data_IF_581331479159
#
_entry.id   IF_581331479159
#
_cell.length_a   1.000
_cell.length_b   1.000
_cell.length_c   1.000
_cell.angle_alpha   90.00
_cell.angle_beta   90.00
_cell.angle_gamma   90.00
#
_symmetry.space_group_name_H-M   'P 1'
#
loop_
_entity.id
_entity.type
_entity.pdbx_description
1 polymer ?
#
# COMPACT_ATOMS: atom_id res chain seq x y z
N UNK A 1 17.49 30.71 -60.86
CA UNK A 1 16.83 29.75 -59.72
C UNK A 1 15.19 28.93 -60.11
N UNK A 2 15.29 27.79 -60.48
CA UNK A 2 14.00 27.38 -60.53
C UNK A 2 13.94 26.73 -58.83
N UNK A 3 12.86 27.40 -58.50
CA UNK A 3 12.26 26.98 -57.15
C UNK A 3 11.12 26.44 -57.75
N UNK A 4 10.45 25.16 -56.97
CA UNK A 4 9.51 24.48 -56.81
C UNK A 4 8.38 25.12 -56.80
N UNK A 5 7.43 25.94 -58.05
CA UNK A 5 5.73 25.76 -57.38
C UNK A 5 4.71 25.27 -56.71
N UNK A 6 4.34 25.61 -55.59
CA UNK A 6 3.20 24.37 -54.83
C UNK A 6 2.76 25.32 -54.62
N UNK A 7 1.25 24.86 -54.74
CA UNK A 7 0.08 24.55 -54.04
C UNK A 7 -0.15 25.15 -52.66
N UNK A 8 0.88 24.33 -51.87
CA UNK A 8 1.03 24.00 -50.19
C UNK A 8 1.09 25.33 -50.04
N UNK A 9 0.59 25.99 -48.73
CA UNK A 9 0.72 26.94 -48.15
C UNK A 9 1.41 27.08 -47.47
N UNK A 10 3.03 28.11 -47.30
CA UNK A 10 4.15 28.26 -46.62
C UNK A 10 3.60 28.51 -45.07
N UNK A 11 2.60 28.51 -44.86
CA UNK A 11 1.91 28.64 -43.34
C UNK A 11 1.13 27.90 -43.06
N UNK A 12 1.69 27.00 -41.60
CA UNK A 12 0.70 24.96 -41.15
C UNK A 12 -0.94 25.64 -41.14
N UNK A 13 -0.67 26.92 -40.84
CA UNK A 13 -2.05 28.01 -40.12
C UNK A 13 -3.02 26.52 -38.97
N UNK A 14 -2.13 26.12 -38.20
CA UNK A 14 -2.68 24.22 -37.66
C UNK A 14 -4.20 24.97 -37.01
N UNK A 15 -4.30 26.03 -36.12
CA UNK A 15 -5.61 26.60 -35.47
C UNK A 15 -7.11 26.74 -36.18
N UNK A 16 -6.50 27.30 -37.39
CA UNK A 16 -7.89 27.24 -38.43
C UNK A 16 -8.16 26.11 -39.06
N UNK A 17 -7.00 24.69 -39.24
CA UNK A 17 -7.37 23.69 -40.33
C UNK A 17 -7.54 22.71 -39.40
N UNK A 18 -7.02 22.25 -37.92
CA UNK A 18 -7.34 21.18 -36.84
C UNK A 18 -8.63 20.97 -37.01
N UNK A 19 -9.61 21.78 -36.55
CA UNK A 19 -11.14 21.86 -36.31
C UNK A 19 -11.50 21.17 -37.60
N UNK A 20 -11.13 21.77 -38.70
CA UNK A 20 -11.51 21.08 -40.03
C UNK A 20 -12.06 19.68 -40.12
N UNK A 21 -10.13 19.27 -40.23
CA UNK A 21 -9.41 18.03 -40.16
C UNK A 21 -10.22 17.12 -39.46
N UNK A 22 -10.29 17.62 -37.92
CA UNK A 22 -10.74 16.45 -36.54
C UNK A 22 -12.41 16.09 -37.22
N UNK A 23 -13.28 16.98 -37.58
CA UNK A 23 -14.28 17.07 -38.37
C UNK A 23 -14.32 15.38 -39.51
N UNK A 24 -12.76 15.68 -39.91
CA UNK A 24 -13.74 14.18 -40.96
C UNK A 24 -12.97 13.19 -40.31
N UNK A 25 -12.35 13.21 -39.35
CA UNK A 25 -11.61 11.95 -38.61
C UNK A 25 -12.54 11.50 -38.16
N UNK A 26 -13.42 12.49 -37.14
CA UNK A 26 -14.21 11.79 -36.55
C UNK A 26 -15.70 10.81 -37.18
N UNK A 27 -15.79 11.22 -38.41
CA UNK A 27 -16.78 10.20 -39.04
C UNK A 27 -16.16 9.05 -39.80
N UNK A 28 -14.46 8.83 -39.95
CA UNK A 28 -13.29 7.79 -40.66
C UNK A 28 -14.02 6.88 -39.72
N UNK A 29 -13.65 6.60 -38.42
CA UNK A 29 -14.30 5.38 -37.64
C UNK A 29 -15.13 4.65 -37.73
N UNK A 30 -16.35 5.23 -38.22
CA UNK A 30 -17.34 4.48 -38.64
C UNK A 30 -18.09 4.28 -40.08
N UNK A 31 -17.22 4.50 -40.90
CA UNK A 31 -16.70 4.09 -41.99
C UNK A 31 -15.73 2.90 -42.43
N UNK A 32 -15.00 2.60 -41.54
CA UNK A 32 -14.14 1.56 -41.24
C UNK A 32 -14.69 0.39 -40.98
N UNK A 33 -14.37 -0.63 -42.13
CA UNK A 33 -14.88 -1.99 -42.02
C UNK A 33 -14.51 -3.25 -40.94
N UNK A 34 -14.95 -3.89 -40.04
CA UNK A 34 -14.52 -4.41 -39.21
C UNK A 34 -14.83 -5.33 -39.55
N UNK A 35 -14.55 -6.11 -40.36
CA UNK A 35 -15.66 -7.40 -41.14
C UNK A 35 -14.23 -8.13 -41.64
N UNK A 36 -13.30 -8.04 -41.45
CA UNK A 36 -12.20 -8.98 -41.51
C UNK A 36 -11.67 -10.00 -40.82
N UNK A 37 -11.60 -10.98 -41.33
CA UNK A 37 -11.17 -12.78 -40.12
C UNK A 37 -10.12 -12.49 -39.18
N UNK A 38 -8.84 -11.23 -39.53
CA UNK A 38 -8.18 -11.02 -38.30
C UNK A 38 -7.99 -9.68 -37.97
N UNK A 39 -8.29 -10.55 -36.34
CA UNK A 39 -8.50 -9.53 -35.49
C UNK A 39 -7.15 -9.19 -34.55
N UNK A 40 -7.26 -7.90 -34.59
CA UNK A 40 -5.88 -6.99 -33.25
C UNK A 40 -7.10 -6.48 -32.37
N UNK A 41 -6.84 -7.01 -31.25
CA UNK A 41 -7.39 -6.21 -29.99
C UNK A 41 -6.05 -5.21 -29.35
N UNK A 42 -6.58 -4.08 -29.27
CA UNK A 42 -5.93 -3.40 -28.51
C UNK A 42 -6.37 -2.74 -27.00
N UNK A 43 -5.92 -3.18 -25.67
CA UNK A 43 -6.29 -2.96 -24.36
C UNK A 43 -6.05 -1.37 -24.54
N UNK A 44 -6.87 -1.12 -23.67
CA UNK A 44 -7.02 0.66 -23.05
C UNK A 44 -6.93 0.52 -21.51
N UNK A 45 -5.59 1.13 -21.16
CA UNK A 45 -5.89 1.33 -19.87
C UNK A 45 -6.47 2.36 -19.44
N UNK A 46 -7.91 2.62 -18.66
CA UNK A 46 -8.80 3.65 -18.85
C UNK A 46 -7.77 4.22 -17.56
N UNK A 47 -8.02 5.77 -18.47
CA UNK A 47 -7.79 7.17 -17.51
C UNK A 47 -8.58 7.42 -16.25
N UNK A 48 -8.58 7.45 -14.70
CA UNK A 48 -9.35 7.64 -14.05
C UNK A 48 -10.34 9.16 -14.43
N UNK A 49 -11.35 9.21 -14.26
CA UNK A 49 -12.61 9.95 -14.74
C UNK A 49 -12.38 11.46 -13.64
N UNK A 50 -11.42 12.06 -13.60
CA UNK A 50 -11.25 12.90 -12.72
C UNK A 50 -10.17 13.89 -13.25
N UNK A 51 -10.08 15.19 -13.21
CA UNK A 51 -9.65 16.23 -13.78
C UNK A 51 -9.76 15.85 -15.39
N UNK A 52 -8.43 17.31 -16.04
CA UNK A 52 -8.43 17.21 -17.22
C UNK A 52 -6.97 16.38 -17.67
N UNK A 53 -7.45 16.17 -19.05
CA UNK A 53 -6.22 15.50 -19.56
C UNK A 53 -4.61 16.52 -19.42
N UNK A 54 -3.58 15.40 -19.43
CA UNK A 54 -2.44 15.76 -19.25
C UNK A 54 -1.50 15.31 -20.36
N UNK A 55 0.00 15.41 -20.59
CA UNK A 55 0.79 14.88 -21.79
C UNK A 55 1.03 13.72 -21.58
N UNK A 56 0.64 13.30 -20.48
CA UNK A 56 1.34 11.69 -20.18
C UNK A 56 -0.14 10.78 -20.64
N UNK A 57 -1.47 11.22 -20.16
CA UNK A 57 -2.39 11.20 -21.31
C UNK A 57 -2.20 10.88 -22.80
N UNK A 58 -2.20 12.33 -23.22
CA UNK A 58 -1.85 12.22 -24.75
C UNK A 58 -0.70 11.58 -25.33
N UNK A 59 0.67 11.15 -24.56
CA UNK A 59 1.26 10.39 -25.09
C UNK A 59 0.92 8.98 -25.58
N UNK A 60 0.69 8.06 -24.35
CA UNK A 60 -0.57 6.90 -24.26
C UNK A 60 -1.13 6.98 -24.87
N UNK A 61 -2.21 7.63 -25.68
CA UNK A 61 -3.29 8.06 -26.65
C UNK A 61 -3.17 7.85 -27.69
N UNK A 62 -2.06 8.66 -28.10
CA UNK A 62 -1.26 8.93 -29.41
C UNK A 62 -0.52 7.70 -29.85
N UNK A 63 0.04 7.18 -28.99
CA UNK A 63 1.22 5.56 -29.35
C UNK A 63 0.13 4.47 -29.61
N UNK A 64 -1.15 4.29 -29.06
CA UNK A 64 -1.56 3.42 -29.13
C UNK A 64 -3.23 3.94 -30.68
N UNK A 65 -2.83 5.07 -30.52
CA UNK A 65 -3.80 5.22 -31.99
C UNK A 65 -2.88 4.73 -33.54
N UNK A 66 -1.29 5.45 -32.97
CA UNK A 66 -0.45 4.86 -34.11
C UNK A 66 -0.22 3.41 -34.28
N UNK A 67 -0.35 2.41 -33.24
CA UNK A 67 -0.87 1.38 -33.07
C UNK A 67 -1.81 0.31 -34.19
N UNK A 68 -2.95 1.23 -33.68
CA UNK A 68 -4.24 1.28 -34.44
C UNK A 68 -4.34 1.21 -35.71
N UNK A 69 -3.53 2.61 -36.19
CA UNK A 69 -3.69 2.93 -37.70
C UNK A 69 -2.74 2.39 -38.27
N UNK A 70 -1.79 1.71 -37.94
CA UNK A 70 -0.43 0.85 -38.76
C UNK A 70 -0.84 -0.53 -38.66
N UNK A 71 -2.03 -1.77 -37.69
CA UNK A 71 -2.40 -2.42 -38.04
C UNK A 71 -3.60 -2.15 -39.02
N UNK A 72 -4.38 -1.47 -39.31
CA UNK A 72 -5.46 -1.80 -39.92
C UNK A 72 -4.69 -1.13 -41.19
N UNK A 73 -3.92 -0.70 -41.15
CA UNK A 73 -3.14 -0.42 -43.18
C UNK A 73 -2.51 -1.50 -43.24
N UNK A 74 -2.46 -2.74 -42.29
CA UNK A 74 -2.41 -4.17 -42.68
C UNK A 74 -3.52 -4.67 -42.92
N UNK A 75 -4.55 -4.45 -43.12
CA UNK A 75 -5.68 -4.72 -43.14
C UNK A 75 -6.34 -5.57 -42.17
N UNK A 76 -6.08 -5.14 -40.77
CA UNK A 76 -6.37 -6.67 -39.54
C UNK A 76 -7.54 -5.16 -39.05
N UNK A 77 -8.78 -6.27 -38.79
CA UNK A 77 -9.40 -5.38 -37.70
C UNK A 77 -9.41 -5.43 -36.19
N UNK A 78 -9.13 -3.66 -36.15
CA UNK A 78 -8.87 -3.07 -34.75
C UNK A 78 -9.81 -2.16 -34.01
N UNK A 79 -10.85 -2.99 -33.10
CA UNK A 79 -11.69 -1.90 -32.38
C UNK A 79 -11.01 -1.84 -31.40
N UNK A 80 -10.73 -0.31 -31.05
CA UNK A 80 -10.45 0.53 -30.17
C UNK A 80 -11.14 0.96 -29.49
N UNK A 81 -11.83 0.33 -28.22
CA UNK A 81 -12.67 0.97 -27.43
C UNK A 81 -11.99 1.71 -26.35
N UNK A 82 -12.15 3.17 -26.15
CA UNK A 82 -11.53 3.79 -24.86
C UNK A 82 -11.97 3.42 -23.72
N UNK A 83 -11.54 3.54 -22.48
CA UNK A 83 -12.30 3.41 -21.33
C UNK A 83 -12.08 4.49 -20.34
N UNK A 84 -12.96 4.32 -19.17
CA UNK A 84 -12.55 5.46 -18.24
C UNK A 84 -12.44 4.40 -16.65
N UNK A 85 -12.12 4.58 -16.30
CA UNK A 85 -12.08 4.23 -14.51
C UNK A 85 -12.94 5.31 -13.71
N UNK A 86 -14.25 4.99 -13.49
CA UNK A 86 -14.79 6.11 -12.84
C UNK A 86 -15.30 5.48 -11.17
N UNK A 87 -14.52 4.78 -10.28
CA UNK A 87 -14.24 4.45 -8.83
C UNK A 87 -13.16 5.16 -8.68
N UNK A 88 -13.13 4.83 -7.30
CA UNK A 88 -12.38 4.88 -6.63
C UNK A 88 -11.95 6.12 -5.51
N UNK A 89 -10.66 6.29 -4.82
CA UNK A 89 -10.49 7.47 -3.54
C UNK A 89 -11.07 8.97 -4.59
N UNK A 90 -9.68 9.10 -5.62
CA UNK A 90 -9.98 10.65 -6.59
C UNK A 90 -10.95 11.44 -6.74
N UNK A 91 -12.03 10.57 -7.69
CA UNK A 91 -13.57 11.23 -7.34
C UNK A 91 -14.04 11.59 -5.68
N UNK A 92 -13.97 10.37 -5.06
CA UNK A 92 -14.84 10.38 -3.90
C UNK A 92 -14.03 11.39 -2.82
N UNK A 93 -13.09 11.97 -3.06
CA UNK A 93 -12.17 12.84 -2.18
C UNK A 93 -12.97 14.04 -3.04
N UNK A 94 -12.55 14.18 -4.09
CA UNK A 94 -12.97 15.52 -4.85
C UNK A 94 -14.41 15.55 -4.40
N UNK A 95 -15.23 14.79 -4.33
CA UNK A 95 -16.75 14.96 -4.61
C UNK A 95 -16.75 15.37 -2.60
N UNK A 96 -16.20 14.75 -1.78
CA UNK A 96 -16.30 15.76 -0.57
C UNK A 96 -16.20 16.58 -0.37
N UNK A 97 -15.07 17.16 -1.26
CA UNK A 97 -14.31 18.58 -0.73
C UNK A 97 -15.99 19.45 -1.53
N UNK A 98 -16.54 19.16 -2.25
CA UNK A 98 -17.75 19.84 -2.76
C UNK A 98 -19.40 19.71 -1.98
N UNK A 99 -19.81 18.36 -1.41
CA UNK A 99 -20.26 18.50 -0.81
C UNK A 99 -20.34 17.89 0.85
N UNK A 100 -19.39 17.51 0.82
CA UNK A 100 -18.94 16.81 1.99
C UNK A 100 -19.10 15.53 2.55
N UNK A 101 -18.50 15.13 3.38
CA UNK A 101 -18.35 13.32 3.76
C UNK A 101 -19.78 12.94 4.03
N UNK A 102 -19.60 11.59 3.22
CA UNK A 102 -21.58 10.95 3.22
C UNK A 102 -21.31 10.42 4.74
N UNK A 103 -22.96 10.47 5.34
CA UNK A 103 -23.62 10.32 6.52
C UNK A 103 -23.68 11.35 7.73
N UNK A 104 -22.58 12.65 7.61
CA UNK A 104 -22.37 13.90 7.81
C UNK A 104 -23.86 14.64 7.62
N UNK A 105 -23.67 15.07 6.12
CA UNK A 105 -24.59 15.82 5.60
C UNK A 105 -25.58 15.11 4.61
N UNK A 106 -24.90 13.95 4.05
CA UNK A 106 -25.58 13.50 2.51
C UNK A 106 -25.79 11.72 2.92
N UNK A 107 -27.04 11.26 2.49
CA UNK A 107 -27.17 9.74 2.42
C UNK A 107 -26.16 9.28 1.57
N UNK A 108 -25.43 8.17 1.79
CA UNK A 108 -24.53 6.94 1.45
C UNK A 108 -25.21 7.44 -0.44
N UNK A 109 -26.42 6.91 -0.61
CA UNK A 109 -27.10 7.00 -1.70
C UNK A 109 -26.98 8.38 -2.70
N UNK A 110 -26.90 9.77 -2.11
CA UNK A 110 -27.12 10.71 -2.92
C UNK A 110 -25.58 11.35 -3.16
N UNK A 111 -24.58 10.83 -2.28
CA UNK A 111 -23.10 10.84 -2.35
C UNK A 111 -22.78 9.94 -3.48
N UNK A 112 -23.05 8.43 -3.52
CA UNK A 112 -23.30 7.73 -4.67
C UNK A 112 -23.29 8.59 -6.00
N UNK A 113 -24.35 9.03 -5.79
CA UNK A 113 -25.10 10.03 -7.16
C UNK A 113 -24.22 10.96 -7.25
N UNK A 114 -23.78 11.58 -6.91
CA UNK A 114 -23.00 12.66 -6.82
C UNK A 114 -21.21 12.35 -7.67
N UNK A 115 -21.03 11.15 -7.00
CA UNK A 115 -19.47 10.82 -7.53
C UNK A 115 -19.90 10.21 -8.76
N UNK A 116 -21.16 9.98 -9.60
CA UNK A 116 -21.49 9.19 -10.76
C UNK A 116 -21.23 10.48 -12.00
N UNK A 117 -22.36 11.98 -11.31
CA UNK A 117 -22.44 12.96 -11.95
C UNK A 117 -21.30 13.30 -11.82
N UNK A 118 -20.03 13.52 -11.27
CA UNK A 118 -18.88 14.17 -11.21
C UNK A 118 -17.84 13.28 -12.02
N UNK A 119 -17.69 12.19 -12.26
CA UNK A 119 -17.20 11.33 -13.41
C UNK A 119 -17.70 11.42 -14.81
N UNK A 120 -18.98 11.30 -14.62
CA UNK A 120 -19.43 12.28 -16.24
C UNK A 120 -18.93 12.99 -16.69
N UNK A 121 -19.25 14.11 -15.89
CA UNK A 121 -18.29 15.56 -16.15
C UNK A 121 -17.26 15.56 -16.85
N UNK A 122 -16.07 14.77 -16.38
CA UNK A 122 -14.85 13.99 -16.17
C UNK A 122 -15.23 13.65 -17.32
N UNK A 123 -15.67 12.40 -17.81
CA UNK A 123 -15.59 11.92 -19.18
C UNK A 123 -15.43 12.88 -20.44
N UNK A 124 -16.90 13.33 -19.95
CA UNK A 124 -16.83 14.20 -21.36
C UNK A 124 -16.29 15.36 -21.62
N UNK A 125 -15.48 16.14 -20.87
CA UNK A 125 -14.27 16.69 -20.75
C UNK A 125 -13.27 16.47 -21.40
N UNK A 126 -12.59 14.66 -20.79
CA UNK A 126 -11.56 14.06 -21.49
C UNK A 126 -11.97 13.78 -22.78
N UNK A 127 -13.01 13.32 -23.04
CA UNK A 127 -13.08 12.95 -24.59
C UNK A 127 -13.23 13.97 -25.48
N UNK A 128 -13.95 15.65 -24.78
CA UNK A 128 -13.42 16.22 -26.04
C UNK A 128 -11.79 16.52 -26.49
N UNK A 129 -11.46 16.95 -24.45
CA UNK A 129 -9.69 16.60 -25.32
C UNK A 129 -8.97 15.48 -25.80
N UNK A 130 -9.05 14.56 -26.06
CA UNK A 130 -8.52 13.13 -26.77
C UNK A 130 -9.21 12.84 -28.14
N UNK A 131 -10.64 13.72 -28.53
CA UNK A 131 -11.13 14.04 -29.60
C UNK A 131 -10.17 15.33 -30.71
N UNK A 132 -9.86 16.13 -29.82
CA UNK A 132 -8.99 17.15 -30.46
C UNK A 132 -7.57 16.67 -30.57
N UNK A 133 -6.69 15.06 -30.27
CA UNK A 133 -5.73 14.71 -31.06
C UNK A 133 -6.06 13.34 -31.72
N UNK A 134 -7.15 13.39 -32.65
CA UNK A 134 -7.56 13.22 -33.79
C UNK A 134 -7.10 11.61 -33.51
N UNK A 135 -7.57 10.75 -32.18
CA UNK A 135 -7.76 9.70 -32.45
C UNK A 135 -8.81 8.96 -32.49
N UNK A 136 -8.38 8.06 -33.18
CA UNK A 136 -9.35 7.16 -34.02
C UNK A 136 -9.95 6.00 -33.24
N UNK A 137 -10.92 5.84 -32.56
CA UNK A 137 -11.60 5.21 -31.45
C UNK A 137 -13.47 5.25 -31.41
N UNK A 138 -13.99 4.24 -30.75
CA UNK A 138 -15.38 4.08 -30.34
C UNK A 138 -15.70 5.37 -29.74
N UNK A 139 -16.23 6.25 -29.76
CA UNK A 139 -16.32 7.40 -28.57
C UNK A 139 -17.47 7.33 -27.99
N UNK A 140 -18.72 6.75 -28.94
CA UNK A 140 -19.98 6.44 -28.58
C UNK A 140 -20.25 5.09 -27.94
N UNK A 141 -19.49 4.24 -27.74
CA UNK A 141 -19.54 2.80 -26.14
C UNK A 141 -18.27 2.82 -25.89
N UNK A 142 -18.28 3.74 -24.99
CA UNK A 142 -16.84 3.17 -24.06
C UNK A 142 -16.55 2.93 -23.23
N UNK A 143 -16.14 1.92 -22.56
CA UNK A 143 -16.11 1.51 -21.35
C UNK A 143 -16.13 1.84 -20.31
N UNK A 144 -17.10 1.81 -19.46
CA UNK A 144 -16.82 2.89 -18.14
C UNK A 144 -17.13 1.51 -16.94
N UNK A 145 -16.40 1.59 -15.96
CA UNK A 145 -15.90 1.15 -14.69
C UNK A 145 -17.19 1.37 -14.45
N UNK A 146 -17.79 2.49 -13.95
CA UNK A 146 -19.55 2.55 -13.15
C UNK A 146 -20.82 2.38 -13.77
N UNK A 147 -20.51 1.55 -15.21
CA UNK A 147 -22.06 1.14 -16.05
C UNK A 147 -21.71 -0.17 -14.77
N UNK A 148 -23.12 -0.20 -15.00
CA UNK A 148 -23.92 -1.08 -14.06
C UNK A 148 -23.85 -2.66 -14.79
N UNK A 149 -23.53 -2.71 -16.47
CA UNK A 149 -23.41 -4.12 -16.77
C UNK A 149 -21.44 -4.18 -15.99
N UNK A 150 -20.69 -3.58 -16.13
CA UNK A 150 -19.56 -3.76 -15.79
C UNK A 150 -19.44 -4.11 -14.52
N UNK A 151 -19.84 -3.35 -13.44
CA UNK A 151 -20.43 -3.53 -12.11
C UNK A 151 -21.00 -4.67 -11.50
N UNK A 152 -22.16 -5.50 -12.27
CA UNK A 152 -22.17 -6.46 -12.53
C UNK A 152 -21.31 -7.90 -12.91
N UNK A 153 -20.37 -7.38 -13.97
CA UNK A 153 -19.56 -8.14 -14.52
C UNK A 153 -18.50 -8.64 -13.13
N UNK A 154 -17.85 -7.49 -12.30
CA UNK A 154 -16.96 -7.88 -11.61
C UNK A 154 -17.22 -8.38 -10.69
N UNK A 155 -19.10 -7.92 -10.14
CA UNK A 155 -19.17 -8.98 -9.06
C UNK A 155 -19.20 -10.66 -9.61
N UNK A 156 -20.01 -11.07 -10.54
CA UNK A 156 -19.63 -12.37 -11.39
C UNK A 156 -18.39 -12.72 -11.77
N UNK A 157 -17.22 -11.91 -12.01
CA UNK A 157 -15.67 -12.21 -11.71
C UNK A 157 -15.24 -12.81 -10.36
N UNK A 158 -15.92 -11.97 -9.34
CA UNK A 158 -15.54 -12.04 -7.76
C UNK A 158 -16.32 -13.58 -7.61
N UNK A 159 -17.34 -14.18 -7.71
CA UNK A 159 -18.24 -15.03 -7.57
C UNK A 159 -16.90 -16.50 -8.13
N UNK A 160 -16.64 -16.21 -9.65
CA UNK A 160 -15.39 -17.29 -10.21
C UNK A 160 -14.21 -17.48 -9.19
N UNK A 161 -14.05 -16.16 -8.48
CA UNK A 161 -12.94 -16.43 -7.57
C UNK A 161 -13.07 -17.32 -6.25
N UNK A 162 -14.04 -16.81 -6.14
CA UNK A 162 -14.42 -17.41 -4.65
C UNK A 162 -14.62 -19.25 -5.02
N UNK A 163 -15.59 -19.71 -6.06
CA UNK A 163 -15.62 -21.01 -6.46
C UNK A 163 -14.25 -22.07 -6.15
N UNK A 164 -13.82 -20.70 -7.52
CA UNK A 164 -12.04 -21.46 -7.64
C UNK A 164 -11.37 -21.42 -6.23
N UNK A 165 -11.28 -20.87 -4.78
CA UNK A 165 -10.91 -20.96 -3.63
C UNK A 165 -9.98 -20.25 -3.54
N UNK A 166 -10.17 -19.15 -4.41
CA UNK A 166 -8.80 -17.88 -4.54
C UNK A 166 -8.97 -17.12 -3.37
N UNK A 167 -10.30 -16.39 -2.74
CA UNK A 167 -10.66 -15.89 -2.08
C UNK A 167 -10.50 -16.11 -0.40
N UNK A 168 -9.69 -15.43 0.39
CA UNK A 168 -10.00 -15.31 2.01
C UNK A 168 -10.15 -14.47 2.73
N UNK A 169 -10.31 -14.51 3.89
CA UNK A 169 -10.71 -13.64 4.84
C UNK A 169 -9.76 -13.77 5.72
N UNK A 170 -9.28 -12.87 6.28
CA UNK A 170 -8.05 -12.89 7.28
C UNK A 170 -7.89 -11.60 7.94
N UNK A 171 -7.64 -11.61 9.33
CA UNK A 171 -6.86 -10.30 9.59
C UNK A 171 -5.23 -10.46 9.46
N UNK A 172 -4.26 -9.26 8.96
CA UNK A 172 -3.36 -9.34 8.34
C UNK A 172 -2.90 -7.72 8.37
N UNK A 173 -1.60 -7.62 9.13
CA UNK A 173 -1.71 -5.94 9.26
C UNK A 173 -1.19 -5.43 7.87
N UNK A 174 -1.63 -4.41 7.38
CA UNK A 174 -1.77 -3.82 5.97
C UNK A 174 -1.74 -2.16 6.14
N UNK A 175 -1.09 -1.54 4.99
CA UNK A 175 -1.01 -0.37 5.19
C UNK A 175 -1.96 0.42 5.22
N UNK A 176 -2.69 1.06 6.63
CA UNK A 176 -3.84 1.90 6.57
C UNK A 176 -2.86 3.40 6.58
N UNK A 177 -4.00 4.51 5.62
CA UNK A 177 -4.22 5.43 5.68
C UNK A 177 -5.16 6.47 6.45
N UNK A 178 -4.77 6.86 7.66
CA UNK A 178 -5.66 7.69 8.88
C UNK A 178 -6.16 8.94 8.29
N UNK A 179 -5.89 9.43 7.53
CA UNK A 179 -6.70 10.29 6.28
C UNK A 179 -8.03 9.86 5.48
N UNK A 180 -7.30 8.75 4.85
CA UNK A 180 -8.36 7.83 4.27
C UNK A 180 -9.29 7.56 4.90
N UNK A 181 -8.89 7.01 6.54
CA UNK A 181 -9.42 5.91 7.02
C UNK A 181 -9.74 4.33 5.92
N UNK A 182 -8.64 3.99 5.56
CA UNK A 182 -9.09 2.87 4.67
C UNK A 182 -7.49 2.21 4.57
N UNK A 183 -7.73 0.78 4.82
CA UNK A 183 -6.35 0.16 3.55
C UNK A 183 -5.98 0.80 2.13
N UNK A 184 -4.85 0.65 2.48
CA UNK A 184 -3.95 0.56 0.87
C UNK A 184 -3.41 -0.45 0.02
N UNK A 185 -3.82 -1.08 -0.88
CA UNK A 185 -2.74 -1.52 -1.69
C UNK A 185 -1.47 -1.08 -1.59
N UNK A 186 -0.38 -2.49 -2.14
CA UNK A 186 1.16 -2.12 -2.15
C UNK A 186 1.06 -0.68 -3.47
N UNK A 187 0.27 -0.73 -4.21
CA UNK A 187 0.77 0.13 -5.19
C UNK A 187 0.20 1.45 -5.31
N UNK A 188 -0.51 1.47 -4.08
CA UNK A 188 -0.88 2.64 -3.31
C UNK A 188 -0.27 3.38 -2.32
N UNK A 189 1.03 2.87 -2.18
CA UNK A 189 2.01 3.83 -1.37
C UNK A 189 3.42 3.82 -1.68
N UNK A 190 3.54 4.95 -1.38
CA UNK A 190 4.71 5.63 -1.96
C UNK A 190 6.14 5.49 -0.71
N UNK A 191 7.19 5.47 -0.99
CA UNK A 191 7.96 5.86 -0.36
C UNK A 191 8.61 7.00 -0.53
N UNK A 192 9.22 7.94 0.74
CA UNK A 192 9.89 9.06 1.15
C UNK A 192 10.37 8.83 2.17
N UNK A 193 11.64 9.46 1.68
CA UNK A 193 12.67 9.70 3.17
C UNK A 193 12.23 11.23 3.79
N UNK A 194 11.60 10.31 4.81
CA UNK A 194 11.76 11.41 6.40
C UNK A 194 12.07 10.97 7.31
N UNK A 195 12.76 12.35 8.37
CA UNK A 195 13.01 12.17 9.44
C UNK A 195 11.81 12.10 10.80
N UNK A 196 12.60 10.64 11.58
CA UNK A 196 11.59 9.66 12.06
C UNK A 196 12.30 9.89 13.54
N UNK A 197 11.46 10.05 14.91
CA UNK A 197 11.62 9.73 15.71
C UNK A 197 12.16 8.61 16.12
N UNK A 198 13.50 7.96 16.44
CA UNK A 198 13.94 6.73 17.52
C UNK A 198 13.97 6.35 18.54
N UNK A 199 13.64 5.24 18.94
CA UNK A 199 13.75 4.60 20.68
C UNK A 199 14.30 4.34 20.93
N UNK A 200 15.35 3.94 22.00
CA UNK A 200 16.23 3.32 22.76
C UNK A 200 15.13 2.54 24.01
N UNK A 201 14.91 1.88 24.18
CA UNK A 201 13.70 1.33 25.25
C UNK A 201 14.50 0.46 26.36
N UNK A 202 14.81 0.54 28.08
CA UNK A 202 15.04 -0.40 28.69
C UNK A 202 14.11 -0.97 29.28
N UNK A 203 13.67 -2.96 28.88
CA UNK A 203 12.60 -3.15 29.29
C UNK A 203 13.50 -4.47 30.59
N UNK A 204 13.11 -4.34 31.38
CA UNK A 204 13.60 -5.06 32.68
C UNK A 204 13.21 -6.62 32.64
N UNK A 205 14.36 -7.23 32.63
CA UNK A 205 14.05 -8.53 33.11
C UNK A 205 13.67 -8.82 34.47
N UNK A 206 12.44 -9.63 34.42
CA UNK A 206 11.45 -9.99 36.13
C UNK A 206 12.65 -10.37 36.71
N UNK A 207 12.08 -9.83 37.94
CA UNK A 207 13.17 -10.48 39.14
C UNK A 207 14.85 -10.08 39.05
N UNK A 208 15.36 -9.54 38.36
CA UNK A 208 16.49 -8.88 38.30
C UNK A 208 16.80 -7.22 38.15
N UNK A 209 18.11 -6.96 37.77
CA UNK A 209 18.10 -5.18 37.94
C UNK A 209 19.14 -5.42 36.22
N UNK A 210 18.76 -6.60 35.82
CA UNK A 210 19.14 -6.65 34.31
C UNK A 210 18.32 -6.31 33.17
N UNK A 211 18.67 -5.48 31.85
CA UNK A 211 17.19 -4.64 31.26
C UNK A 211 18.01 -5.65 29.79
N UNK A 212 16.78 -5.73 28.69
CA UNK A 212 16.96 -5.75 27.65
C UNK A 212 16.49 -4.56 27.00
N UNK A 213 17.43 -3.89 26.10
CA UNK A 213 17.05 -2.89 25.00
C UNK A 213 16.78 -3.05 24.26
N UNK A 214 15.60 -2.44 23.49
CA UNK A 214 14.74 -2.51 22.44
C UNK A 214 15.07 -1.48 21.76
N UNK A 215 15.29 -1.28 20.29
CA UNK A 215 15.12 -0.23 19.70
C UNK A 215 13.60 -0.09 18.56
N UNK A 216 13.35 0.63 17.90
CA UNK A 216 11.99 1.26 17.79
C UNK A 216 12.09 2.40 16.76
N UNK A 217 11.54 2.53 15.96
CA UNK A 217 11.01 3.96 15.00
C UNK A 217 9.43 4.03 15.02
N UNK A 218 8.52 3.39 15.61
CA UNK A 218 7.48 3.68 15.99
C UNK A 218 7.01 3.48 17.54
N UNK A 219 7.65 4.26 17.81
CA UNK A 219 7.27 4.14 19.84
C UNK A 219 6.22 4.35 20.41
N UNK A 220 5.08 4.80 19.37
CA UNK A 220 3.63 4.55 19.68
C UNK A 220 3.38 3.44 19.79
N UNK A 221 4.22 2.54 19.26
CA UNK A 221 3.25 0.93 19.65
C UNK A 221 3.66 0.28 21.04
N UNK A 222 4.69 0.97 21.26
CA UNK A 222 5.09 0.35 22.72
C UNK A 222 3.75 -0.38 23.68
N UNK A 223 2.87 0.99 23.71
CA UNK A 223 1.95 0.48 24.60
C UNK A 223 1.00 -0.66 23.95
N UNK A 224 0.90 -1.75 22.96
CA UNK A 224 0.72 -2.64 22.55
C UNK A 224 1.53 -3.64 22.21
N UNK A 225 2.69 -3.55 22.97
CA UNK A 225 3.80 -4.32 23.09
C UNK A 225 3.35 -5.95 23.42
N UNK A 226 3.50 -7.26 22.86
CA UNK A 226 3.07 -8.47 23.77
C UNK A 226 4.29 -9.40 24.10
N UNK A 227 5.71 -9.20 23.44
CA UNK A 227 6.91 -9.58 23.27
C UNK A 227 8.08 -8.71 23.02
N UNK A 228 9.07 -9.42 23.54
CA UNK A 228 10.59 -8.70 22.65
C UNK A 228 11.38 -10.73 22.16
N UNK A 229 11.42 -10.01 20.51
CA UNK A 229 11.91 -11.16 19.35
C UNK A 229 13.89 -10.78 19.82
N UNK A 230 14.35 -12.02 19.73
CA UNK A 230 15.39 -12.32 19.59
C UNK A 230 16.08 -13.29 18.51
N UNK A 231 17.22 -13.94 18.10
CA UNK A 231 17.74 -14.26 16.98
C UNK A 231 18.75 -15.50 18.16
N UNK A 232 18.46 -16.89 17.74
CA UNK A 232 19.49 -17.60 18.29
C UNK A 232 20.59 -18.38 17.44
N UNK A 233 20.36 -17.90 16.03
CA UNK A 233 22.22 -17.65 15.33
C UNK A 233 22.99 -16.48 15.82
N UNK A 234 22.43 -15.75 16.82
CA UNK A 234 22.99 -14.75 17.08
C UNK A 234 23.71 -14.57 18.26
N UNK A 235 25.29 -14.38 18.75
CA UNK A 235 25.82 -14.42 20.25
C UNK A 235 25.52 -13.09 20.69
N UNK A 236 24.90 -13.60 21.95
CA UNK A 236 24.78 -12.49 22.68
C UNK A 236 25.67 -12.10 24.23
N UNK A 237 25.44 -11.18 24.51
CA UNK A 237 26.68 -10.59 26.01
C UNK A 237 25.89 -10.45 27.16
N UNK A 238 25.92 -10.70 28.44
CA UNK A 238 25.53 -9.69 29.22
C UNK A 238 26.66 -8.78 29.50
N UNK A 239 25.97 -7.12 29.85
CA UNK A 239 27.41 -6.26 30.11
C UNK A 239 26.98 -5.59 31.80
N UNK A 240 27.74 -5.02 31.85
CA UNK A 240 27.93 -3.88 33.23
C UNK A 240 28.68 -2.51 32.68
N UNK A 241 28.08 -1.77 32.63
CA UNK A 241 28.44 0.00 31.89
C UNK A 241 28.36 0.87 33.00
N UNK A 242 29.35 1.73 33.06
CA UNK A 242 28.34 2.95 33.94
C UNK A 242 28.00 4.16 32.88
N UNK A 243 27.16 4.68 33.46
CA UNK A 243 26.86 6.21 32.31
C UNK A 243 27.85 7.55 32.80
N UNK A 244 28.03 8.40 32.10
CA UNK A 244 28.35 9.61 32.25
C UNK A 244 28.40 9.82 34.22
N UNK A 245 26.98 9.77 34.66
CA UNK A 245 27.46 10.00 35.90
C UNK A 245 27.66 8.89 37.25
N UNK A 246 28.26 7.70 36.32
CA UNK A 246 28.54 6.88 37.45
C UNK A 246 27.65 5.52 38.01
N UNK A 247 26.22 6.10 37.46
CA UNK A 247 25.14 4.67 37.28
C UNK A 247 25.60 3.96 37.00
N UNK A 248 25.69 2.18 37.24
CA UNK A 248 25.74 1.23 36.64
C UNK A 248 24.19 0.62 35.62
N UNK A 249 23.97 0.46 34.65
CA UNK A 249 23.38 -0.43 34.02
C UNK A 249 24.21 -2.00 33.67
N UNK A 250 23.06 -2.99 34.28
CA UNK A 250 23.69 -4.58 33.89
C UNK A 250 22.36 -4.79 32.18
N UNK A 251 23.12 -5.15 30.95
CA UNK A 251 22.16 -4.94 30.30
C UNK A 251 22.57 -6.19 29.07
N UNK A 252 21.79 -6.53 28.41
CA UNK A 252 22.09 -8.06 27.28
C UNK A 252 22.09 -6.89 25.90
N UNK A 253 22.84 -7.40 25.24
CA UNK A 253 23.25 -7.05 23.91
C UNK A 253 23.86 -8.21 22.61
N UNK A 254 23.37 -8.12 21.38
CA UNK A 254 24.23 -8.89 20.45
C UNK A 254 25.51 -8.32 20.30
N UNK A 255 26.20 -9.13 20.47
CA UNK A 255 28.19 -9.32 20.54
C UNK A 255 28.41 -8.11 19.47
N UNK A 256 28.54 -8.39 18.20
CA UNK A 256 28.66 -7.17 17.18
C UNK A 256 28.12 -5.79 17.65
N UNK A 257 26.93 -5.48 18.54
CA UNK A 257 26.72 -4.06 18.20
C UNK A 257 27.07 -3.36 19.35
N UNK A 258 27.87 -3.86 20.59
CA UNK A 258 28.22 -4.17 21.37
C UNK A 258 28.75 -2.56 21.50
N UNK A 259 29.64 -2.27 20.46
CA UNK A 259 30.35 -0.86 20.28
C UNK A 259 29.48 0.03 20.16
N UNK A 260 28.70 -0.37 19.02
CA UNK A 260 27.52 0.84 18.50
C UNK A 260 26.80 1.18 19.95
N UNK A 261 26.52 0.46 20.52
CA UNK A 261 25.32 0.94 21.73
C UNK A 261 26.56 1.38 22.69
N UNK A 262 27.39 1.15 23.02
CA UNK A 262 27.96 1.91 24.49
C UNK A 262 28.54 3.42 23.98
N UNK A 263 28.77 3.67 22.10
CA UNK A 263 28.92 4.59 21.80
C UNK A 263 27.86 5.46 21.97
N UNK A 264 26.58 5.09 21.69
CA UNK A 264 25.38 5.78 21.05
C UNK A 264 24.89 6.46 22.75
N UNK A 265 24.60 5.14 23.70
CA UNK A 265 24.44 5.58 24.82
C UNK A 265 25.69 6.49 25.83
N UNK A 266 26.53 6.69 25.65
CA UNK A 266 27.86 7.40 25.98
C UNK A 266 28.52 6.01 27.18
N UNK A 267 28.15 5.63 27.25
CA UNK A 267 28.44 4.08 28.28
C UNK A 267 29.72 3.72 28.69
N UNK A 268 30.50 3.51 29.63
CA UNK A 268 31.53 2.33 29.85
C UNK A 268 31.56 1.51 30.02
N UNK A 269 31.68 0.81 29.27
CA UNK A 269 32.17 -1.21 30.26
C UNK A 269 32.39 -1.05 31.20
N UNK A 270 32.53 -2.41 31.86
CA UNK A 270 32.93 -2.48 33.36
C UNK A 270 33.12 -3.69 33.43
N UNK A 271 32.30 -4.44 32.65
CA UNK A 271 32.34 -6.17 32.90
C UNK A 271 31.64 -6.48 31.38
N UNK A 272 31.61 -7.52 30.65
CA UNK A 272 31.16 -8.65 29.93
C UNK A 272 30.85 -10.49 30.17
N UNK A 273 30.07 -11.21 29.66
CA UNK A 273 29.90 -12.22 30.13
C UNK A 273 29.25 -12.94 28.99
N UNK A 274 29.77 -14.19 28.53
CA UNK A 274 28.98 -14.92 27.28
C UNK A 274 27.28 -15.16 27.95
N UNK A 275 26.53 -15.51 26.61
CA UNK A 275 25.54 -15.75 27.34
C UNK A 275 25.05 -16.77 26.35
N UNK A 276 24.46 -17.69 26.67
CA UNK A 276 24.02 -18.44 25.91
C UNK A 276 22.51 -18.30 25.36
N UNK A 277 22.08 -18.79 23.96
CA UNK A 277 20.89 -18.22 23.55
C UNK A 277 20.00 -19.10 24.44
N UNK A 278 19.79 -20.05 25.52
CA UNK A 278 19.27 -20.63 26.47
C UNK A 278 18.74 -19.87 27.90
N UNK A 279 20.07 -18.97 27.86
CA UNK A 279 19.88 -17.52 28.67
C UNK A 279 19.08 -16.28 28.14
N UNK A 280 18.89 -16.51 27.54
CA UNK A 280 18.11 -15.38 26.85
C UNK A 280 16.75 -15.68 26.76
N UNK A 281 16.19 -16.98 26.22
CA UNK A 281 15.05 -17.68 25.85
C UNK A 281 14.05 -17.77 26.85
N UNK A 282 14.02 -18.08 27.80
CA UNK A 282 13.05 -18.45 28.91
C UNK A 282 12.96 -17.23 30.21
N UNK A 283 13.07 -16.24 29.93
CA UNK A 283 13.07 -15.09 29.69
C UNK A 283 11.82 -14.17 29.83
N UNK A 284 11.38 -13.78 31.16
CA UNK A 284 9.73 -12.63 31.15
C UNK A 284 10.67 -11.30 31.71
N UNK A 285 10.19 -10.20 30.94
CA UNK A 285 10.55 -8.77 30.69
C UNK A 285 9.50 -8.37 31.73
N UNK A 286 9.21 -7.12 31.93
CA UNK A 286 8.35 -6.07 31.97
C UNK A 286 8.24 -4.96 31.08
N UNK A 287 7.41 -4.30 30.17
CA UNK A 287 7.27 -3.47 29.65
C UNK A 287 7.20 -1.70 30.62
N UNK A 288 8.24 -0.73 30.94
CA UNK A 288 8.40 -0.03 31.73
C UNK A 288 7.13 0.66 31.16
N UNK A 289 6.23 0.67 30.15
CA UNK A 289 5.24 1.82 29.42
C UNK A 289 3.65 1.25 30.36
N UNK A 290 3.91 -0.22 30.69
CA UNK A 290 2.65 -0.85 30.47
C UNK A 290 2.79 -1.46 32.27
N UNK A 291 3.76 -1.49 32.81
CA UNK A 291 3.75 -2.56 33.94
C UNK A 291 4.06 -4.57 33.08
N UNK A 292 3.53 -4.47 32.26
CA UNK A 292 2.82 -5.91 31.33
C UNK A 292 4.65 -6.42 31.28
N UNK A 293 4.00 -8.29 32.04
CA UNK A 293 5.11 -9.10 31.78
C UNK A 293 4.69 -9.87 30.29
N UNK A 294 6.21 -9.53 29.46
CA UNK A 294 6.34 -10.05 28.18
C UNK A 294 6.74 -10.73 27.95
N UNK A 295 7.13 -11.89 27.01
CA UNK A 295 7.62 -12.88 27.13
C UNK A 295 9.30 -12.47 26.00
N UNK A 296 10.27 -13.43 26.24
CA UNK A 296 11.07 -12.77 25.20
C UNK A 296 11.25 -14.49 24.23
N UNK A 297 11.05 -14.35 23.09
CA UNK A 297 10.69 -15.24 21.46
C UNK A 297 11.88 -15.07 20.82
N UNK A 298 12.00 -16.31 20.21
CA UNK A 298 12.93 -16.55 19.20
C UNK A 298 12.43 -15.77 17.41
N UNK A 299 12.49 -15.33 16.76
CA UNK A 299 12.71 -15.30 15.55
C UNK A 299 13.67 -14.65 14.38
N UNK A 300 13.64 -15.33 13.22
CA UNK A 300 15.25 -15.35 12.48
C UNK A 300 15.20 -13.63 12.06
N UNK A 301 13.52 -13.29 11.72
CA UNK A 301 13.75 -11.78 11.39
C UNK A 301 14.77 -10.66 12.27
N UNK A 302 14.90 -11.05 13.09
CA UNK A 302 16.00 -10.14 13.79
C UNK A 302 17.36 -10.18 13.80
N UNK A 303 18.17 -9.00 13.63
CA UNK A 303 19.33 -8.77 12.93
C UNK A 303 20.63 -8.34 13.82
N UNK A 304 21.41 -8.01 13.46
CA UNK A 304 22.14 -7.39 14.14
C UNK A 304 23.20 -6.28 13.49
N UNK A 305 22.28 -5.67 12.59
CA UNK A 305 22.76 -4.84 11.57
C UNK A 305 22.46 -3.55 11.74
N UNK A 306 21.43 -3.57 13.01
CA UNK A 306 21.08 -2.33 13.54
C UNK A 306 20.21 -2.35 14.82
N UNK A 307 20.05 -1.52 15.87
CA UNK A 307 19.73 -1.31 17.03
C UNK A 307 20.59 -2.24 18.18
N UNK A 308 19.84 -3.48 18.80
CA UNK A 308 20.41 -4.31 20.16
C UNK A 308 20.72 -5.36 19.82
N UNK A 309 20.11 -5.87 18.57
CA UNK A 309 19.73 -7.38 18.61
C UNK A 309 18.61 -8.21 19.04
N UNK A 310 17.86 -7.17 19.62
CA UNK A 310 16.40 -7.31 20.23
C UNK A 310 15.23 -6.72 19.29
N UNK A 311 14.12 -7.27 19.48
CA UNK A 311 13.12 -5.78 18.41
C UNK A 311 11.76 -6.44 19.59
N UNK A 312 10.96 -5.58 19.70
CA UNK A 312 9.50 -5.27 20.83
C UNK A 312 9.03 -5.89 19.12
N UNK A 313 7.93 -6.82 19.84
CA UNK A 313 6.60 -7.33 19.18
C UNK A 313 5.46 -6.51 19.81
N UNK A 314 4.63 -5.98 18.35
CA UNK A 314 3.42 -5.32 18.44
C UNK A 314 2.64 -6.33 17.22
N UNK A 315 1.53 -7.47 17.41
CA UNK A 315 0.78 -7.99 16.54
C UNK A 315 0.19 -7.51 15.58
N UNK A 316 0.03 -6.67 16.30
CA UNK A 316 -1.33 -5.31 15.37
C UNK A 316 -0.82 -4.50 14.20
N UNK A 317 0.67 -4.39 14.21
CA UNK A 317 1.37 -2.90 14.06
C UNK A 317 2.40 -3.89 12.93
N UNK A 318 2.66 -5.13 12.71
CA UNK A 318 3.73 -5.34 11.84
C UNK A 318 3.67 -6.91 11.29
N UNK A 319 3.95 -7.45 9.93
CA UNK A 319 4.09 -7.94 9.62
C UNK A 319 4.60 -9.26 10.30
N UNK A 320 5.86 -8.82 10.03
CA UNK A 320 6.80 -9.73 10.94
C UNK A 320 6.13 -9.87 12.53
N UNK A 321 5.98 -9.03 13.19
CA UNK A 321 5.50 -8.79 14.47
C UNK A 321 4.23 -9.90 14.75
N UNK A 322 3.12 -9.97 13.66
CA UNK A 322 2.36 -10.89 13.22
C UNK A 322 2.33 -12.66 12.98
N UNK A 323 3.53 -12.19 12.37
CA UNK A 323 3.88 -13.85 11.97
C UNK A 323 4.51 -14.73 13.47
N UNK A 324 5.32 -13.55 14.35
CA UNK A 324 5.83 -14.46 15.46
C UNK A 324 4.70 -13.99 16.68
N UNK A 325 3.80 -13.57 16.34
CA UNK A 325 2.64 -13.64 17.44
C UNK A 325 1.79 -14.87 16.97
N UNK A 326 1.44 -15.35 16.10
CA UNK A 326 1.02 -16.42 15.68
C UNK A 326 1.35 -17.91 16.15
N UNK A 327 3.01 -17.93 15.90
CA UNK A 327 3.86 -18.96 16.20
C UNK A 327 4.26 -19.01 17.68
N UNK A 328 3.86 -17.68 18.43
CA UNK A 328 3.71 -17.59 19.81
C UNK A 328 2.64 -17.60 20.58
N UNK A 329 1.46 -17.41 19.81
CA UNK A 329 0.11 -17.96 20.48
C UNK A 329 0.31 -16.19 21.32
N UNK A 330 0.33 -15.09 20.46
CA UNK A 330 0.03 -14.02 21.01
C UNK A 330 -0.70 -13.44 20.72
N UNK A 331 -1.20 -12.62 22.30
CA UNK A 331 -2.56 -11.47 21.53
C UNK A 331 -2.28 -10.68 20.13
N UNK A 332 -3.21 -10.08 19.81
CA UNK A 332 -3.63 -9.22 18.77
C UNK A 332 -4.35 -8.11 19.48
N UNK A 333 -3.43 -7.26 19.68
CA UNK A 333 -4.16 -5.80 20.48
C UNK A 333 -4.25 -4.84 19.52
N UNK A 334 -5.32 -4.09 19.34
CA UNK A 334 -5.27 -3.01 18.59
C UNK A 334 -5.98 -1.92 19.28
N UNK A 335 -5.05 -0.85 19.58
CA UNK A 335 -4.97 0.56 20.70
C UNK A 335 -5.37 1.61 19.79
N UNK A 336 -5.41 1.38 18.71
CA UNK A 336 -5.90 2.36 18.12
C UNK A 336 -7.37 2.38 17.31
N UNK A 337 -7.93 3.53 16.82
CA UNK A 337 -8.96 3.64 15.61
C UNK A 337 -8.69 3.95 14.65
N UNK A 338 -9.87 4.25 13.25
CA UNK A 338 -9.60 4.45 12.49
C UNK A 338 -8.55 6.21 12.09
N UNK A 339 -8.62 6.42 12.65
CA UNK A 339 -7.61 8.07 12.45
C UNK A 339 -6.65 7.95 13.02
N UNK A 340 -5.89 6.78 13.80
CA UNK A 340 -5.27 6.83 14.65
C UNK A 340 -5.27 7.17 15.87
N UNK A 341 -6.20 7.78 16.22
CA UNK A 341 -6.21 8.17 18.21
C UNK A 341 -6.45 6.57 18.99
N UNK A 342 -5.62 6.87 19.97
CA UNK A 342 -5.66 5.91 21.21
C UNK A 342 -7.27 5.92 21.72
N UNK A 343 -7.60 4.19 21.43
CA UNK A 343 -8.41 3.78 22.27
C UNK A 343 -8.78 3.05 23.37
N UNK A 344 -7.16 2.94 23.86
CA UNK A 344 -6.47 2.08 25.00
C UNK A 344 -5.96 2.99 25.56
N UNK A 345 -5.41 2.45 27.10
CA UNK A 345 -3.93 2.74 27.30
C UNK A 345 -4.28 4.42 27.99
N UNK A 346 -3.15 4.70 28.42
CA UNK A 346 -2.57 6.00 28.82
C UNK A 346 -2.99 7.26 28.06
N UNK A 347 -2.91 7.05 26.66
CA UNK A 347 -3.08 8.00 25.59
C UNK A 347 -4.25 8.48 25.32
N UNK A 348 -5.38 7.49 25.42
CA UNK A 348 -6.97 7.44 25.30
C UNK A 348 -7.54 8.78 24.69
N UNK A 349 -8.16 9.17 23.28
CA UNK A 349 -8.37 10.29 22.74
C UNK A 349 -7.20 11.23 21.87
N UNK A 350 -5.72 10.97 22.44
CA UNK A 350 -5.03 11.73 21.60
C UNK A 350 -4.32 10.69 20.14
N UNK A 351 -3.50 11.48 19.49
CA UNK A 351 -3.62 10.92 18.27
C UNK A 351 -1.80 9.96 18.87
N UNK A 352 -1.32 9.26 17.82
CA UNK A 352 -0.51 8.66 18.09
C UNK A 352 0.67 9.94 17.81
N UNK A 353 1.03 10.60 16.96
CA UNK A 353 1.91 11.64 17.06
C UNK A 353 2.18 12.57 18.48
N UNK A 354 1.30 12.05 19.44
CA UNK A 354 1.53 12.57 20.49
C UNK A 354 2.51 11.76 21.51
N UNK A 355 2.68 10.14 21.28
CA UNK A 355 3.17 9.00 22.02
C UNK A 355 4.71 9.33 22.13
N UNK A 356 5.80 10.11 21.40
CA UNK A 356 6.45 10.79 21.52
C UNK A 356 7.53 11.21 22.64
N UNK A 357 6.73 12.89 22.75
CA UNK A 357 6.32 13.37 23.82
C UNK A 357 6.04 13.04 24.89
N UNK A 358 5.32 12.20 25.53
CA UNK A 358 4.45 11.64 26.53
C UNK A 358 5.66 10.61 26.81
N UNK A 359 6.10 9.62 26.28
CA UNK A 359 6.94 8.61 26.48
C UNK A 359 7.93 9.52 26.91
N UNK A 360 8.76 10.47 26.68
CA UNK A 360 10.02 11.37 26.72
C UNK A 360 9.80 12.15 27.98
N UNK A 361 8.53 12.62 28.16
CA UNK A 361 8.14 13.03 29.52
C UNK A 361 7.85 12.27 30.57
N UNK A 362 7.24 11.54 30.74
CA UNK A 362 6.64 10.56 32.16
C UNK A 362 7.81 9.18 32.14
N UNK A 363 8.49 8.49 30.89
CA UNK A 363 9.62 7.40 31.22
C UNK A 363 11.01 7.72 30.64
N UNK A 364 11.35 8.91 31.00
CA UNK A 364 12.74 9.36 30.62
C UNK A 364 14.12 8.42 31.70
N UNK A 365 13.58 7.62 32.38
CA UNK A 365 14.39 6.85 33.30
C UNK A 365 14.73 5.55 32.50
N UNK A 366 14.03 5.42 31.64
CA UNK A 366 13.43 3.51 30.97
C UNK A 366 13.69 3.91 29.07
N UNK A 367 14.61 5.42 29.48
CA UNK A 367 15.00 5.82 27.41
C UNK A 367 16.62 5.97 27.57
N UNK A 368 17.02 4.85 27.12
CA UNK A 368 18.50 4.43 26.36
C UNK A 368 18.96 5.79 25.71
N UNK A 369 18.40 6.04 24.49
CA UNK A 369 18.93 6.80 23.72
C UNK A 369 17.66 7.20 22.83
N UNK A 370 17.19 8.74 22.75
CA UNK A 370 16.32 8.99 21.76
C UNK A 370 16.12 10.03 20.85
N UNK A 371 17.04 9.85 19.40
CA UNK A 371 17.44 10.42 18.22
C UNK A 371 16.45 10.50 17.21
N UNK A 372 16.78 11.46 16.08
CA UNK A 372 15.87 11.51 15.22
C UNK A 372 16.80 10.78 13.97
N UNK A 373 15.90 10.16 13.19
CA UNK A 373 17.02 9.03 12.18
C UNK A 373 16.31 9.57 10.65
N UNK A 374 16.99 9.44 9.65
CA UNK A 374 16.66 9.80 8.20
C UNK A 374 16.47 7.76 7.82
N UNK A 375 15.17 7.72 7.30
CA UNK A 375 14.74 6.56 6.46
C UNK A 375 13.49 6.95 5.79
N UNK A 376 13.27 5.42 4.91
CA UNK A 376 12.49 5.62 3.68
C UNK A 376 10.91 5.64 4.72
N UNK A 377 9.99 5.92 4.81
CA UNK A 377 8.74 5.80 4.73
C UNK A 377 7.79 5.05 4.25
N UNK A 378 6.49 4.76 4.16
CA UNK A 378 5.31 4.25 3.73
C UNK A 378 4.43 5.69 3.46
N UNK A 379 3.88 6.38 2.28
CA UNK A 379 3.20 7.46 2.58
C UNK A 379 1.88 6.60 1.63
N UNK A 380 1.05 7.48 2.36
CA UNK A 380 -0.31 7.06 1.16
C UNK A 380 0.16 8.20 -0.23
N UNK A 381 -0.48 7.13 -1.18
CA UNK A 381 -0.18 7.77 -2.68
C UNK A 381 -0.85 9.13 -3.12
N UNK A 382 -1.81 9.46 -2.13
CA UNK A 382 -2.73 10.55 -2.62
C UNK A 382 -2.80 11.97 -1.82
N UNK A 383 -2.98 11.32 -0.54
CA UNK A 383 -2.68 12.36 1.00
C UNK A 383 -0.95 13.16 1.29
N UNK A 384 -0.45 11.97 0.43
CA UNK A 384 1.33 12.37 1.06
C UNK A 384 1.81 11.99 2.36
N UNK A 385 0.60 11.31 3.09
CA UNK A 385 0.88 11.43 4.72
C UNK A 385 1.35 10.27 5.41
N UNK A 386 2.08 9.95 5.93
CA UNK A 386 2.47 8.67 6.38
C UNK A 386 1.69 7.61 6.86
N UNK A 387 1.67 6.42 6.37
CA UNK A 387 0.58 5.33 6.82
C UNK A 387 1.14 4.51 7.98
N UNK A 388 0.52 3.74 8.55
CA UNK A 388 0.57 2.64 9.61
C UNK A 388 0.19 1.40 8.89
N UNK A 389 1.24 0.17 9.58
CA UNK A 389 0.81 -0.48 9.72
C UNK A 389 -0.68 -0.93 10.80
N UNK A 390 -1.46 -1.91 10.33
CA UNK A 390 -2.86 -2.08 11.14
C UNK A 390 -3.43 -3.45 11.22
N UNK A 391 -3.42 -3.98 11.67
CA UNK A 391 -4.40 -5.23 11.32
C UNK A 391 -5.92 -5.46 11.27
N UNK A 392 -6.54 -5.12 10.15
CA UNK A 392 -8.05 -5.68 10.37
C UNK A 392 -8.43 -6.67 9.54
N UNK A 393 -9.44 -6.87 9.67
CA UNK A 393 -10.28 -7.95 8.80
C UNK A 393 -10.45 -7.40 7.65
N UNK A 394 -9.68 -8.51 6.61
CA UNK A 394 -9.85 -7.92 5.02
C UNK A 394 -10.03 -9.25 4.58
N UNK A 395 -10.39 -8.99 3.04
CA UNK A 395 -10.85 -9.80 1.39
C UNK A 395 -9.22 -10.06 0.94
N UNK A 396 -9.21 -11.13 0.63
CA UNK A 396 -7.92 -11.08 -0.15
C UNK A 396 -7.74 -12.25 -1.36
N UNK A 397 -6.98 -11.95 -2.02
CA UNK A 397 -6.99 -12.64 -3.66
C UNK A 397 -5.74 -12.92 -3.04
N UNK A 398 -5.85 -15.08 -2.93
CA UNK A 398 -4.57 -15.56 -2.56
C UNK A 398 -3.43 -15.55 -3.52
N UNK A 399 -2.28 -14.93 -3.67
CA UNK A 399 -1.42 -14.58 -5.04
C UNK A 399 -0.63 -15.77 -5.14
N UNK A 400 -0.17 -16.15 -4.00
CA UNK A 400 1.01 -17.69 -4.24
C UNK A 400 0.31 -19.25 -4.99
N UNK A 401 -0.74 -18.96 -5.25
CA UNK A 401 -1.39 -19.45 -6.01
C UNK A 401 -1.27 -19.42 -7.34
N UNK A 402 -2.01 -18.30 -7.74
CA UNK A 402 -1.94 -17.63 -9.15
C UNK A 402 -0.98 -16.85 -9.55
N UNK A 403 0.44 -16.21 -9.07
CA UNK A 403 1.39 -15.67 -9.26
C UNK A 403 2.42 -17.09 -10.28
N UNK A 404 2.55 -18.21 -9.67
CA UNK A 404 3.07 -19.26 -10.24
C UNK A 404 2.41 -19.41 -11.63
N UNK A 405 1.76 -19.65 -12.05
CA UNK A 405 0.89 -20.32 -12.91
C UNK A 405 0.66 -18.62 -14.21
N UNK A 406 0.85 -17.70 -13.00
CA UNK A 406 0.78 -15.84 -14.31
C UNK A 406 2.47 -16.26 -14.60
N UNK A 407 3.42 -16.26 -13.81
CA UNK A 407 4.85 -16.54 -14.64
C UNK A 407 4.80 -17.59 -15.67
N UNK A 408 4.86 -18.59 -15.52
CA UNK A 408 4.50 -19.87 -16.83
C UNK A 408 3.79 -19.35 -18.19
N UNK A 409 2.90 -18.52 -17.52
CA UNK A 409 2.26 -18.04 -19.30
C UNK A 409 2.94 -16.81 -19.81
N UNK A 410 4.35 -16.20 -19.10
CA UNK A 410 4.51 -15.10 -19.36
C UNK A 410 5.26 -15.64 -20.76
N UNK A 411 6.07 -16.51 -20.77
CA UNK A 411 6.89 -17.07 -21.89
C UNK A 411 6.26 -17.55 -22.94
N UNK A 412 4.42 -17.30 -23.13
CA UNK A 412 4.38 -17.12 -24.30
C UNK A 412 3.47 -16.04 -24.81
N UNK A 413 4.14 -14.82 -23.99
CA UNK A 413 3.44 -13.38 -24.46
C UNK A 413 5.35 -12.89 -24.78
N UNK A 414 4.87 -12.24 -26.11
CA UNK A 414 5.46 -11.49 -26.45
C UNK A 414 6.15 -9.62 -26.18
N UNK A 415 7.42 -9.48 -25.31
CA UNK A 415 7.14 -8.33 -24.96
C UNK A 415 8.21 -6.99 -25.26
N UNK A 416 7.47 -6.37 -25.45
CA UNK A 416 8.50 -4.79 -26.24
C UNK A 416 8.26 -3.41 -25.30
N UNK A 417 9.86 -3.19 -24.91
CA UNK A 417 10.98 -4.12 -24.59
C UNK A 417 11.22 -5.09 -24.03
N UNK A 418 11.85 -5.77 -24.40
CA UNK A 418 12.13 -7.52 -23.97
C UNK A 418 12.00 -7.51 -22.19
N UNK A 419 12.97 -6.12 -21.74
CA UNK A 419 13.20 -5.86 -20.33
C UNK A 419 11.65 -5.80 -19.17
N UNK A 420 10.58 -5.30 -20.30
CA UNK A 420 9.34 -5.93 -19.58
C UNK A 420 9.03 -7.04 -19.08
N UNK A 421 9.56 -7.74 -19.38
CA UNK A 421 9.18 -10.04 -19.02
C UNK A 421 10.07 -9.58 -17.87
N UNK A 422 11.05 -9.25 -17.70
CA UNK A 422 11.79 -9.59 -15.96
C UNK A 422 11.63 -8.69 -15.45
N UNK A 423 10.36 -7.23 -15.55
CA UNK A 423 9.85 -7.21 -14.49
C UNK A 423 8.94 -6.77 -14.17
N UNK A 424 7.91 -8.08 -15.09
CA UNK A 424 6.71 -8.44 -14.49
C UNK A 424 7.07 -9.51 -13.88
N UNK A 425 7.62 -10.72 -14.47
CA UNK A 425 8.34 -11.54 -12.93
C UNK A 425 8.63 -11.35 -11.91
N UNK A 426 9.91 -10.47 -12.07
CA UNK A 426 10.11 -9.63 -10.74
C UNK A 426 8.73 -9.13 -9.53
N UNK A 427 7.70 -8.43 -10.04
CA UNK A 427 6.58 -8.06 -9.72
C UNK A 427 5.78 -9.49 -9.00
N UNK A 428 5.45 -10.44 -9.57
CA UNK A 428 4.59 -11.66 -9.75
C UNK A 428 5.56 -12.60 -8.56
N UNK A 429 7.24 -12.86 -8.34
CA UNK A 429 7.64 -13.42 -7.67
C UNK A 429 7.72 -13.15 -6.26
N UNK A 430 7.25 -12.06 -5.50
CA UNK A 430 6.88 -11.91 -4.22
C UNK A 430 5.78 -11.38 -3.85
N UNK A 431 5.04 -11.02 -4.77
CA UNK A 431 3.65 -10.62 -4.64
C UNK A 431 2.79 -10.70 -3.58
N UNK A 432 2.89 -9.93 -2.55
CA UNK A 432 1.64 -10.33 -1.42
C UNK A 432 0.21 -10.86 -1.82
N UNK A 433 -0.29 -11.10 -1.20
CA UNK A 433 -1.99 -11.49 -1.42
C UNK A 433 -2.30 -10.07 -1.46
N UNK A 434 -3.44 -10.08 -2.56
CA UNK A 434 -4.26 -8.85 -3.04
C UNK A 434 -5.40 -8.17 -2.30
N UNK A 435 -5.10 -7.60 -1.36
CA UNK A 435 -6.58 -6.62 -0.44
C UNK A 435 -6.89 -5.87 -1.54
N UNK A 436 -8.74 -6.57 -1.77
CA UNK A 436 -9.39 -6.31 -2.87
C UNK A 436 -10.67 -5.33 -1.85
N UNK A 437 -10.39 -5.21 -0.61
CA UNK A 437 -11.42 -4.29 0.28
C UNK A 437 -11.05 -3.12 0.92
N UNK A 438 -12.22 -2.07 0.76
CA UNK A 438 -11.62 -0.79 0.93
C UNK A 438 -12.92 -0.63 1.78
N UNK A 439 -12.52 0.58 3.41
CA UNK A 439 -13.61 1.15 3.41
C UNK A 439 -14.32 2.66 2.76
N UNK A 440 -14.60 2.88 1.65
CA UNK A 440 -15.17 3.69 1.11
C UNK A 440 -16.61 3.56 0.48
N UNK A 441 -17.57 4.61 0.08
CA UNK A 441 -18.15 4.59 -0.31
C UNK A 441 -19.25 4.18 -1.61
N UNK A 442 -18.04 5.12 -2.68
CA UNK A 442 -17.88 5.12 -3.83
C UNK A 442 -17.17 3.80 -4.27
N UNK A 443 -17.76 3.12 -5.06
CA UNK A 443 -17.14 1.83 -5.76
C UNK A 443 -18.08 0.33 -5.89
N UNK A 444 -17.41 -0.95 -6.47
CA UNK A 444 -18.29 -2.09 -6.24
C UNK A 444 -18.63 -2.39 -4.91
N UNK A 445 -19.52 -2.83 -4.34
CA UNK A 445 -19.67 -3.44 -3.30
C UNK A 445 -19.23 -5.04 -3.17
N UNK A 446 -18.71 -5.71 -2.05
CA UNK A 446 -18.14 -6.84 -1.74
C UNK A 446 -19.47 -7.37 -1.50
N UNK A 447 -20.39 -8.10 -1.81
CA UNK A 447 -21.59 -8.44 -2.21
C UNK A 447 -21.51 -9.99 -1.40
N UNK A 448 -20.70 -10.40 -0.08
CA UNK A 448 -20.68 -11.65 -0.15
C UNK A 448 -21.79 -12.02 1.34
N UNK A 449 -22.38 -13.09 1.64
CA UNK A 449 -22.96 -13.80 2.33
C UNK A 449 -21.59 -14.75 3.31
N UNK A 450 -21.73 -14.27 4.76
CA UNK A 450 -20.90 -14.89 5.46
C UNK A 450 -21.42 -15.37 7.22
N UNK A 451 -21.06 -16.41 7.67
CA UNK A 451 -21.47 -16.94 9.01
C UNK A 451 -21.19 -15.84 9.77
N UNK A 452 -22.32 -15.38 10.90
CA UNK A 452 -21.43 -14.56 11.41
C UNK A 452 -20.52 -14.70 12.68
N UNK A 453 -20.60 -15.85 13.07
CA UNK A 453 -19.58 -16.62 13.82
C UNK A 453 -18.23 -17.01 13.20
N UNK A 454 -18.32 -18.26 12.31
CA UNK A 454 -17.65 -19.16 11.96
C UNK A 454 -16.51 -17.88 10.69
N UNK A 455 -17.37 -16.93 10.64
CA UNK A 455 -17.10 -16.26 8.96
C UNK A 455 -16.67 -17.03 7.58
N UNK A 456 -17.26 -18.27 8.11
CA UNK A 456 -16.90 -18.86 6.32
C UNK A 456 -18.26 -18.60 5.41
N UNK A 457 -18.10 -18.26 4.52
CA UNK A 457 -18.68 -17.91 3.09
C UNK A 457 -19.70 -18.57 2.66
N UNK A 458 -20.46 -18.09 2.63
CA UNK A 458 -22.02 -19.26 2.06
C UNK A 458 -21.90 -19.80 1.13
N UNK A 459 -21.96 -21.15 0.76
CA UNK A 459 -21.25 -21.65 -0.70
C UNK A 459 -21.63 -21.39 -1.65
N UNK A 460 -23.18 -20.85 -1.78
CA UNK A 460 -23.72 -20.26 -3.03
C UNK A 460 -22.99 -19.35 -3.47
N UNK A 461 -22.87 -18.95 -4.37
CA UNK A 461 -21.99 -17.79 -5.28
C UNK A 461 -22.79 -17.19 -6.08
N UNK A 462 -23.64 -18.17 -6.45
CA UNK A 462 -24.91 -17.39 -7.53
C UNK A 462 -25.89 -16.20 -7.28
#
# INVERSE_FOLDING_TARGET
LNLPSTKFSMKANLTGREPVWQKTHTKLYGQMNHTNNLEYILHDGPPYANGDIHVGHAINKVLKDIIAKSQRLQHMSVPFIPGWDCHGLPIELAVEKEVGKPSDTLSKKDFRKACRKYAYKHIKAQKAGFSKLSILADWDNPYLTMNYKTEGNTLRALGKIINNGYLSHSLKPIHWCMDCESVLAEAEVEHKEIKSNSMDVLFKLKDTNTFIIIHTTTPWTLFSNEAVAFNRDLDYYGLLANDVNGKEYSFIVAKTLIDECLLKYNWTETFRQDLSSEDVTSRMLINPLTGKEVPVVHSDHVTDKMGTGFVHIAPAYGVDDMKVGKDNNLPIIDIVDSKGVYIDGPLVGKHITTANDYIKANFSEHIASANAIMHKYPHCWRHKTPTIFKSTPQWFIKMNVLAPAAIKELDNVRFFPEAGKNRLISMLTNRPDWCISRQRTWGVPIALYYHPITKELHPDTS
#
